data_IF_024582881477
#
_entry.id   IF_024582881477
#
_cell.length_a   1.000
_cell.length_b   1.000
_cell.length_c   1.000
_cell.angle_alpha   90.00
_cell.angle_beta   90.00
_cell.angle_gamma   90.00
#
_symmetry.space_group_name_H-M   'P 1'
#
loop_
_entity.id
_entity.type
_entity.pdbx_description
1 polymer ?
#
# COMPACT_ATOMS: atom_id res chain seq x y z
N UNK A 1 -67.62 -3.55 59.86
CA UNK A 1 -66.46 -2.59 59.84
C UNK A 1 -64.82 -2.88 59.46
N UNK A 2 -64.77 -3.46 58.12
CA UNK A 2 -63.42 -3.78 58.29
C UNK A 2 -62.39 -2.89 57.02
N UNK A 3 -61.65 -1.73 57.23
CA UNK A 3 -60.71 -1.19 56.88
C UNK A 3 -59.62 -2.53 55.95
N UNK A 4 -59.78 -2.03 54.52
CA UNK A 4 -58.85 -2.68 53.71
C UNK A 4 -57.61 -2.10 53.02
N UNK A 5 -56.66 -1.97 54.25
CA UNK A 5 -55.60 -1.26 53.54
C UNK A 5 -54.54 -1.85 52.31
N UNK A 6 -54.44 -1.09 51.06
CA UNK A 6 -53.90 -1.57 49.96
C UNK A 6 -52.24 -1.29 49.92
N UNK A 7 -51.12 -2.22 50.21
CA UNK A 7 -49.82 -1.63 49.83
C UNK A 7 -49.45 -1.58 48.16
N UNK A 8 -49.28 -0.78 48.12
CA UNK A 8 -48.67 -0.44 46.47
C UNK A 8 -47.12 -0.31 46.69
N UNK A 9 -46.56 -1.36 46.22
CA UNK A 9 -45.72 -1.85 45.84
C UNK A 9 -45.01 -1.78 44.47
N UNK A 10 -43.81 -0.49 44.70
CA UNK A 10 -43.34 0.14 43.74
C UNK A 10 -42.11 -1.27 43.15
N UNK A 11 -42.11 -1.50 42.19
CA UNK A 11 -41.05 -2.11 41.58
C UNK A 11 -40.25 -1.82 40.63
N UNK A 12 -38.65 -0.92 40.99
CA UNK A 12 -38.39 -0.29 40.49
C UNK A 12 -36.98 -1.16 39.32
N UNK A 13 -37.70 -1.08 37.95
CA UNK A 13 -37.02 -1.93 37.22
C UNK A 13 -35.79 -1.03 36.87
N UNK A 14 -34.52 -2.10 37.46
CA UNK A 14 -33.51 -1.87 36.53
C UNK A 14 -33.18 -1.76 35.24
N UNK A 15 -32.97 -0.98 34.75
CA UNK A 15 -32.68 -1.11 33.16
C UNK A 15 -31.20 -1.21 33.26
N UNK A 16 -30.59 -2.28 32.97
CA UNK A 16 -29.22 -2.53 32.46
C UNK A 16 -29.04 -2.63 31.13
N UNK A 17 -27.93 -1.07 30.76
CA UNK A 17 -28.14 -0.84 29.48
C UNK A 17 -26.61 -1.76 29.36
N UNK A 18 -26.80 -2.76 28.47
CA UNK A 18 -25.95 -3.39 28.00
C UNK A 18 -24.84 -2.37 27.42
N UNK A 19 -24.08 -2.00 27.15
CA UNK A 19 -23.10 -2.23 26.84
C UNK A 19 -22.47 -2.68 25.54
N UNK A 20 -23.41 -2.51 24.20
CA UNK A 20 -22.87 -3.40 23.07
C UNK A 20 -21.18 -3.21 22.75
N UNK A 21 -20.52 -3.64 23.43
CA UNK A 21 -19.03 -3.41 23.07
C UNK A 21 -19.06 -4.30 21.22
N UNK A 22 -19.01 -3.18 20.30
CA UNK A 22 -18.61 -3.61 18.94
C UNK A 22 -17.62 -4.47 18.69
N UNK A 23 -18.03 -6.03 18.15
CA UNK A 23 -16.44 -7.10 17.67
C UNK A 23 -16.16 -6.24 17.05
N UNK A 24 -14.82 -6.02 17.32
CA UNK A 24 -13.76 -5.45 15.92
C UNK A 24 -13.79 -6.52 15.25
N UNK A 25 -13.86 -6.60 14.00
CA UNK A 25 -13.62 -7.78 13.00
C UNK A 25 -12.05 -7.97 12.90
N UNK A 26 -11.58 -9.67 13.13
CA UNK A 26 -10.30 -9.68 12.92
C UNK A 26 -9.35 -8.71 12.40
N UNK A 27 -7.98 -8.63 12.40
CA UNK A 27 -7.54 -7.68 11.29
C UNK A 27 -7.27 -8.58 9.73
N UNK A 28 -7.30 -7.94 8.79
CA UNK A 28 -6.55 -8.85 7.95
C UNK A 28 -5.30 -8.87 7.55
N UNK A 29 -4.95 -9.58 7.11
CA UNK A 29 -3.43 -10.76 7.46
C UNK A 29 -2.92 -10.39 5.67
N UNK A 30 -1.94 -9.41 6.17
CA UNK A 30 -1.00 -8.75 5.05
C UNK A 30 0.46 -9.42 4.67
N UNK A 31 0.45 -9.12 3.18
CA UNK A 31 1.63 -9.05 3.02
C UNK A 31 1.92 -7.64 2.41
N UNK A 32 2.88 -6.78 2.62
CA UNK A 32 3.15 -5.75 1.94
C UNK A 32 4.57 -5.63 0.98
N UNK A 33 4.60 -5.52 -0.22
CA UNK A 33 5.30 -5.20 -1.14
C UNK A 33 5.73 -3.81 -1.45
N UNK A 34 7.13 -3.12 -1.47
CA UNK A 34 6.95 -1.98 -1.61
C UNK A 34 8.84 -1.97 -2.46
N UNK A 35 8.69 -0.51 -2.88
CA UNK A 35 10.03 -0.26 -3.54
C UNK A 35 10.29 0.67 -2.56
N UNK A 36 10.44 1.01 -1.54
CA UNK A 36 10.46 1.74 -0.54
C UNK A 36 11.62 3.00 -0.10
N UNK A 37 10.94 4.02 -0.26
CA UNK A 37 12.10 5.14 0.36
C UNK A 37 11.33 5.58 1.57
N UNK A 38 12.47 5.96 2.47
CA UNK A 38 11.95 7.04 3.79
C UNK A 38 11.17 8.46 2.89
N UNK A 39 10.35 8.84 3.76
CA UNK A 39 9.79 9.90 3.65
C UNK A 39 10.88 10.97 2.59
N UNK A 40 10.18 11.61 2.20
CA UNK A 40 8.86 12.60 1.75
C UNK A 40 8.26 11.45 0.44
N UNK A 41 8.62 10.00 0.29
CA UNK A 41 8.38 9.03 -0.62
C UNK A 41 6.89 8.47 0.03
N UNK A 42 5.89 8.50 -1.00
CA UNK A 42 4.40 7.88 -0.63
C UNK A 42 4.64 6.26 0.16
N UNK A 43 5.69 5.73 -0.45
CA UNK A 43 5.84 4.08 0.49
C UNK A 43 5.81 4.12 1.71
N UNK A 44 6.68 4.82 2.09
CA UNK A 44 6.57 5.32 3.31
C UNK A 44 5.16 6.13 4.13
N UNK A 45 4.88 6.71 3.89
CA UNK A 45 3.44 7.52 4.41
C UNK A 45 2.28 5.85 4.43
N UNK A 46 2.07 5.30 3.15
CA UNK A 46 1.39 3.77 3.07
C UNK A 46 1.93 3.07 4.53
N UNK A 47 3.15 2.94 4.22
CA UNK A 47 3.62 1.90 5.65
C UNK A 47 2.89 2.20 6.99
N UNK A 48 3.33 3.53 7.27
CA UNK A 48 2.95 4.18 8.74
C UNK A 48 1.29 4.16 8.58
N UNK A 49 0.83 4.27 7.24
CA UNK A 49 -0.79 4.35 8.02
C UNK A 49 -1.66 2.78 8.09
N UNK A 50 -0.76 1.94 7.32
CA UNK A 50 -0.64 0.38 8.08
C UNK A 50 -0.23 0.15 8.99
N UNK A 51 1.30 0.24 9.35
CA UNK A 51 1.55 0.40 11.11
C UNK A 51 0.51 0.87 12.01
N UNK A 52 -0.09 2.09 11.69
CA UNK A 52 -1.15 2.61 13.02
C UNK A 52 -2.90 2.05 12.48
N UNK A 53 -2.85 1.30 11.65
CA UNK A 53 -4.06 0.74 11.63
C UNK A 53 -4.33 -0.75 12.44
N UNK A 54 -5.00 -0.95 13.69
CA UNK A 54 -5.49 -1.99 13.62
C UNK A 54 -6.11 -2.86 13.10
N UNK A 55 -7.07 -2.64 11.96
CA UNK A 55 -7.62 -3.70 11.03
C UNK A 55 -6.79 -4.51 10.18
N UNK A 56 -5.33 -3.96 10.48
CA UNK A 56 -4.15 -4.64 9.83
C UNK A 56 -3.58 -5.04 10.65
N UNK A 57 -3.13 -6.67 9.73
CA UNK A 57 -1.80 -7.48 10.50
C UNK A 57 -0.85 -7.91 9.19
N UNK A 58 0.23 -7.13 9.51
CA UNK A 58 1.46 -7.38 9.02
C UNK A 58 1.94 -8.24 9.04
N UNK A 59 1.73 -9.22 8.01
CA UNK A 59 2.77 -10.99 8.18
C UNK A 59 4.70 -10.73 8.27
N UNK A 60 4.52 -9.81 6.92
CA UNK A 60 5.92 -9.17 6.64
C UNK A 60 5.74 -8.44 5.36
N UNK A 61 6.99 -7.34 5.30
CA UNK A 61 7.53 -6.60 4.30
C UNK A 61 8.34 -7.21 3.41
N UNK A 62 8.18 -7.02 2.08
CA UNK A 62 9.19 -8.17 1.26
C UNK A 62 9.12 -6.07 -0.11
N UNK A 63 10.38 -6.76 -0.11
CA UNK A 63 10.87 -4.99 -1.06
C UNK A 63 11.43 -5.40 -2.05
N UNK A 64 11.44 -4.65 -2.97
CA UNK A 64 11.35 -4.86 -4.62
C UNK A 64 12.38 -3.41 -5.20
N UNK A 65 12.72 -3.61 -6.29
CA UNK A 65 13.82 -2.29 -6.45
C UNK A 65 12.72 -1.55 -7.24
N UNK A 66 12.95 -0.17 -7.92
CA UNK A 66 12.17 0.61 -8.32
C UNK A 66 11.82 1.82 -8.43
N UNK A 67 11.57 2.71 -7.36
CA UNK A 67 12.29 4.20 -6.85
C UNK A 67 13.38 4.42 -6.31
N UNK A 68 14.17 3.04 -5.37
CA UNK A 68 15.54 3.39 -5.65
C UNK A 68 16.06 1.54 -5.71
N UNK A 69 17.25 1.27 -5.12
CA UNK A 69 17.96 0.02 -5.77
C UNK A 69 17.03 -0.86 -3.98
N UNK A 70 16.85 -2.42 -4.27
CA UNK A 70 16.30 -3.32 -3.44
C UNK A 70 17.24 -2.85 -2.06
N UNK A 71 18.47 -3.01 -1.62
CA UNK A 71 19.35 -2.79 -0.99
C UNK A 71 18.62 -1.14 -0.13
N UNK A 72 18.51 0.14 -0.58
CA UNK A 72 18.53 1.10 -0.05
C UNK A 72 16.86 0.68 0.43
N UNK A 73 15.73 0.09 -0.42
CA UNK A 73 14.25 -0.22 -0.39
C UNK A 73 14.53 -1.03 1.48
N UNK A 74 15.07 -2.01 1.53
CA UNK A 74 15.14 -2.70 2.42
C UNK A 74 16.17 -2.24 3.76
N UNK A 75 16.79 -1.17 3.33
CA UNK A 75 17.30 -0.89 4.41
C UNK A 75 17.20 0.60 5.18
N UNK A 76 15.83 0.87 4.39
CA UNK A 76 14.69 2.02 4.58
C UNK A 76 13.58 1.52 5.41
N UNK A 77 13.45 0.59 5.00
CA UNK A 77 12.37 0.16 5.79
C UNK A 77 12.64 -0.75 7.40
N UNK A 78 13.66 -1.45 7.23
CA UNK A 78 14.29 -1.48 8.53
C UNK A 78 14.30 -0.48 9.48
N UNK A 79 14.21 0.38 8.91
CA UNK A 79 14.90 1.81 9.76
C UNK A 79 13.65 2.45 10.43
N UNK A 80 12.32 2.22 9.39
CA UNK A 80 10.92 2.96 9.45
C UNK A 80 10.89 2.01 10.82
N UNK A 81 10.36 1.15 10.25
CA UNK A 81 10.09 0.29 11.10
C UNK A 81 10.78 -0.11 12.80
N UNK A 82 11.96 -0.02 12.71
CA UNK A 82 12.87 0.82 14.30
C UNK A 82 11.95 1.98 14.80
N UNK A 83 11.80 3.19 14.08
CA UNK A 83 11.50 4.23 14.88
C UNK A 83 10.05 4.03 15.28
N UNK A 84 9.19 3.18 14.21
CA UNK A 84 8.00 2.73 14.40
C UNK A 84 8.03 1.97 15.88
N UNK A 85 8.80 1.95 16.19
CA UNK A 85 8.54 0.90 17.16
C UNK A 85 8.18 -0.37 17.21
N UNK A 86 8.22 -0.93 15.56
CA UNK A 86 7.66 -2.37 15.33
C UNK A 86 8.68 -3.55 14.24
N UNK A 87 10.12 -3.62 15.50
CA UNK A 87 10.92 -3.73 14.71
C UNK A 87 11.02 -5.26 14.59
N UNK A 88 10.18 -6.24 15.25
CA UNK A 88 9.25 -7.49 15.29
C UNK A 88 8.75 -7.91 13.91
N UNK A 89 8.24 -7.04 12.80
CA UNK A 89 7.71 -7.28 11.52
C UNK A 89 9.36 -8.14 10.76
N UNK A 90 9.24 -9.29 10.40
CA UNK A 90 10.18 -9.31 9.28
C UNK A 90 10.05 -8.76 8.20
N UNK A 91 11.27 -8.56 7.46
CA UNK A 91 11.63 -7.90 6.19
C UNK A 91 12.15 -8.61 5.67
N UNK A 92 11.90 -9.23 4.22
CA UNK A 92 12.48 -10.15 3.13
C UNK A 92 12.88 -9.13 1.69
N UNK A 93 14.27 -9.42 1.53
CA UNK A 93 14.55 -8.70 0.42
C UNK A 93 14.55 -9.33 -0.77
N UNK A 94 13.80 -8.91 -1.94
CA UNK A 94 13.32 -9.33 -3.27
C UNK A 94 14.00 -8.87 -4.37
N UNK A 95 13.51 -9.07 -5.63
CA UNK A 95 13.97 -8.43 -6.98
C UNK A 95 14.96 -7.15 -6.86
N UNK A 96 16.34 -7.26 -7.30
CA UNK A 96 17.06 -6.19 -6.99
C UNK A 96 16.67 -5.78 -8.90
N UNK A 97 15.94 -6.31 -10.00
CA UNK A 97 15.89 -5.72 -11.07
C UNK A 97 14.71 -6.40 -11.69
N UNK A 98 13.71 -5.75 -12.64
CA UNK A 98 13.29 -6.09 -13.78
C UNK A 98 12.80 -7.20 -13.87
N UNK A 99 11.88 -7.86 -14.79
CA UNK A 99 12.20 -9.65 -15.56
C UNK A 99 13.16 -9.34 -16.88
N UNK A 100 12.37 -8.06 -17.71
CA UNK A 100 13.08 -7.88 -18.97
C UNK A 100 13.50 -6.51 -18.87
N UNK A 101 13.23 -5.20 -18.73
CA UNK A 101 13.50 -4.03 -18.76
C UNK A 101 14.70 -4.09 -18.51
N UNK A 102 15.75 -3.68 -19.35
CA UNK A 102 16.54 -3.00 -19.36
C UNK A 102 16.89 -1.40 -19.17
N UNK A 103 18.23 -1.03 -18.89
CA UNK A 103 18.35 0.36 -18.21
C UNK A 103 18.70 1.24 -19.55
N UNK A 104 18.32 2.00 -19.99
CA UNK A 104 18.66 2.79 -21.34
C UNK A 104 19.61 4.02 -20.32
N UNK A 105 20.61 4.38 -21.21
CA UNK A 105 21.36 5.81 -20.56
C UNK A 105 20.08 7.14 -20.16
N UNK A 106 19.23 6.94 -21.01
CA UNK A 106 18.51 8.53 -20.59
C UNK A 106 17.79 8.04 -19.48
N UNK A 107 17.09 6.99 -19.22
CA UNK A 107 16.35 6.43 -18.07
C UNK A 107 17.33 6.64 -17.06
N UNK A 108 18.47 6.14 -16.90
CA UNK A 108 19.65 6.36 -15.60
C UNK A 108 19.77 8.16 -15.35
N UNK A 109 20.19 8.95 -16.67
CA UNK A 109 20.25 10.28 -16.13
C UNK A 109 18.74 11.12 -15.99
N UNK A 110 17.66 10.65 -16.44
CA UNK A 110 16.72 11.20 -15.60
C UNK A 110 15.85 11.04 -14.52
N UNK A 111 15.96 9.41 -14.11
CA UNK A 111 15.20 8.88 -13.55
C UNK A 111 16.31 8.05 -11.87
N UNK A 112 17.40 8.24 -12.01
CA UNK A 112 18.49 7.61 -11.42
C UNK A 112 18.54 6.37 -11.41
N UNK A 113 19.60 5.49 -10.81
CA UNK A 113 19.98 4.21 -11.20
C UNK A 113 19.23 3.12 -10.11
N UNK A 114 17.95 3.39 -10.45
CA UNK A 114 17.26 2.37 -9.58
C UNK A 114 17.02 1.11 -9.66
N UNK A 115 17.58 0.28 -10.10
CA UNK A 115 18.61 -1.15 -9.61
C UNK A 115 19.61 -1.06 -10.09
N UNK A 116 20.47 -0.81 -8.96
CA UNK A 116 22.06 -0.87 -8.99
C UNK A 116 22.54 -1.67 -7.45
N UNK A 117 23.55 -2.28 -7.86
CA UNK A 117 24.15 -2.94 -6.48
C UNK A 117 24.71 -1.73 -5.52
N UNK A 118 24.76 -0.83 -5.48
CA UNK A 118 25.43 0.55 -4.88
C UNK A 118 25.10 0.00 -3.32
N UNK A 119 26.23 0.52 -2.33
CA UNK A 119 25.85 0.74 -1.11
C UNK A 119 24.72 1.42 -0.78
N UNK A 120 23.57 1.34 0.02
CA UNK A 120 22.43 1.82 0.47
C UNK A 120 23.02 3.50 0.70
N UNK A 121 22.80 4.54 0.93
CA UNK A 121 22.66 5.45 1.63
C UNK A 121 22.35 5.63 2.78
N UNK A 122 23.11 6.28 4.02
CA UNK A 122 22.79 6.11 5.41
C UNK A 122 21.07 6.66 5.37
N UNK A 123 19.96 6.12 5.99
CA UNK A 123 19.11 6.29 6.45
C UNK A 123 18.96 7.53 7.66
N UNK A 124 17.68 8.31 7.82
CA UNK A 124 17.55 9.34 8.66
C UNK A 124 17.90 8.26 10.35
N UNK A 125 18.61 9.09 10.96
CA UNK A 125 19.36 8.99 12.37
C UNK A 125 20.17 7.34 12.33
N UNK A 126 20.46 7.17 10.95
CA UNK A 126 21.41 5.74 11.13
C UNK A 126 20.44 4.41 10.35
N UNK A 127 21.19 3.43 10.35
CA UNK A 127 21.23 2.11 9.89
C UNK A 127 20.61 1.35 10.87
N UNK A 128 19.62 0.52 10.53
CA UNK A 128 18.63 -0.18 12.17
C UNK A 128 19.78 -1.15 12.45
N UNK A 129 19.34 -2.07 13.51
CA UNK A 129 20.04 -2.77 14.12
C UNK A 129 19.37 -3.99 13.77
N UNK A 130 18.24 -4.30 13.49
CA UNK A 130 17.53 -5.47 12.95
C UNK A 130 18.25 -5.28 11.48
N UNK A 131 18.26 -6.98 11.20
CA UNK A 131 19.01 -7.59 9.79
C UNK A 131 17.42 -8.23 9.47
N UNK A 132 17.55 -8.23 7.84
CA UNK A 132 16.92 -8.66 6.86
C UNK A 132 17.25 -10.23 7.00
N UNK A 133 16.12 -10.45 6.54
CA UNK A 133 15.34 -12.24 6.91
C UNK A 133 16.18 -12.90 5.51
N UNK A 134 17.00 -14.40 6.05
CA UNK A 134 17.87 -15.18 5.10
C UNK A 134 16.99 -15.73 3.44
N UNK A 135 15.60 -15.77 4.01
CA UNK A 135 15.36 -16.18 3.09
C UNK A 135 14.17 -15.13 1.78
N UNK A 136 14.29 -15.44 0.49
CA UNK A 136 13.70 -14.34 0.03
C UNK A 136 12.43 -14.12 -0.15
N UNK A 137 11.92 -13.06 -0.35
CA UNK A 137 10.52 -12.24 -0.67
C UNK A 137 9.68 -13.31 -1.07
N UNK A 138 9.75 -13.76 -2.48
CA UNK A 138 8.97 -14.84 -3.11
C UNK A 138 8.79 -15.82 -2.50
N UNK A 139 9.84 -16.61 -2.12
CA UNK A 139 10.08 -17.98 -0.94
C UNK A 139 8.75 -17.79 0.51
N UNK A 140 9.40 -16.41 0.95
CA UNK A 140 8.31 -16.18 2.24
C UNK A 140 7.10 -15.60 1.24
N UNK A 141 6.55 -15.11 0.44
CA UNK A 141 5.04 -14.58 -0.19
C UNK A 141 4.18 -16.25 -0.36
N UNK A 142 5.25 -17.21 -1.31
CA UNK A 142 4.83 -18.24 -1.66
C UNK A 142 4.15 -19.35 -0.56
N UNK A 143 5.40 -19.65 -0.06
CA UNK A 143 4.90 -20.45 1.91
C UNK A 143 3.97 -19.68 2.41
N UNK A 144 4.02 -18.26 2.52
CA UNK A 144 3.00 -17.41 3.59
C UNK A 144 1.32 -17.95 3.64
N UNK A 145 1.59 -17.51 1.80
CA UNK A 145 0.00 -17.89 1.43
C UNK A 145 -0.70 -18.96 1.59
N UNK A 146 0.39 -20.22 0.73
CA UNK A 146 -0.23 -22.12 1.08
C UNK A 146 0.00 -21.79 2.27
N UNK A 147 0.49 -21.39 3.57
CA UNK A 147 -0.15 -21.83 5.09
C UNK A 147 -1.15 -21.05 5.31
N UNK A 148 -1.86 -20.03 4.64
CA UNK A 148 -2.65 -19.79 4.76
C UNK A 148 -3.96 -19.13 3.71
N UNK A 149 -4.37 -20.40 3.17
CA UNK A 149 -5.41 -20.17 1.75
C UNK A 149 -6.86 -19.70 2.02
N UNK A 150 -6.78 -18.65 0.96
CA UNK A 150 -7.59 -17.78 0.96
C UNK A 150 -7.64 -16.45 2.02
N UNK A 151 -6.66 -16.15 2.75
CA UNK A 151 -7.00 -15.48 3.86
C UNK A 151 -6.12 -14.37 4.06
N UNK A 152 -4.60 -14.51 2.91
CA UNK A 152 -3.73 -13.26 3.02
C UNK A 152 -3.95 -12.55 1.92
N UNK A 153 -4.05 -11.16 2.23
CA UNK A 153 -4.30 -10.03 1.21
C UNK A 153 -2.63 -9.51 0.62
N UNK A 154 -2.59 -9.49 -0.33
CA UNK A 154 -0.79 -9.17 -0.95
C UNK A 154 -1.20 -6.70 -1.32
N UNK A 155 -0.36 -6.33 -0.60
CA UNK A 155 -0.61 -5.40 -0.79
C UNK A 155 0.85 -4.91 -1.49
N UNK A 156 0.81 -4.85 -2.93
CA UNK A 156 2.08 -4.40 -3.82
C UNK A 156 1.70 -3.08 -4.30
N UNK A 157 2.55 -1.79 -3.78
CA UNK A 157 2.66 -0.66 -4.07
C UNK A 157 4.04 -0.19 -4.64
N UNK A 158 5.07 -1.21 -4.93
CA UNK A 158 6.26 -0.99 -6.16
C UNK A 158 6.09 -1.69 -7.46
N UNK A 159 7.02 -1.90 -8.33
CA UNK A 159 6.79 -2.90 -9.36
C UNK A 159 6.40 -4.29 -9.01
N UNK A 160 5.72 -4.97 -9.87
CA UNK A 160 5.01 -6.12 -9.35
C UNK A 160 5.72 -7.99 -9.65
N UNK A 161 7.57 -7.46 -9.83
CA UNK A 161 8.36 -8.15 -10.08
C UNK A 161 8.28 -9.64 -9.12
N UNK A 162 8.16 -9.07 -7.94
CA UNK A 162 8.16 -10.25 -6.61
C UNK A 162 6.79 -11.38 -6.71
N UNK A 163 5.50 -10.65 -7.44
CA UNK A 163 4.44 -11.01 -7.09
C UNK A 163 4.60 -11.97 -8.58
N UNK A 164 5.19 -11.44 -9.28
CA UNK A 164 5.02 -12.11 -10.98
C UNK A 164 5.89 -13.51 -10.97
N UNK A 165 6.96 -13.45 -9.97
CA UNK A 165 8.23 -14.31 -9.43
C UNK A 165 7.34 -15.00 -8.56
N UNK A 166 6.21 -14.89 -7.78
CA UNK A 166 5.83 -15.83 -7.12
C UNK A 166 4.61 -17.00 -7.72
N UNK A 167 4.05 -16.03 -8.88
CA UNK A 167 3.05 -16.76 -9.40
C UNK A 167 3.87 -17.98 -10.38
N UNK A 168 5.14 -17.27 -10.87
CA UNK A 168 5.96 -18.42 -11.99
C UNK A 168 6.34 -19.53 -11.02
N UNK A 169 6.75 -19.40 -9.89
CA UNK A 169 7.48 -20.28 -8.58
C UNK A 169 6.33 -21.14 -8.19
N UNK A 170 5.01 -21.32 -8.53
CA UNK A 170 3.95 -21.92 -7.64
C UNK A 170 2.75 -22.15 -8.50
N UNK A 171 2.36 -23.21 -9.11
CA UNK A 171 1.39 -22.73 -10.28
C UNK A 171 0.05 -22.71 -9.44
N UNK A 172 0.22 -23.01 -8.36
CA UNK A 172 -0.75 -22.93 -7.00
C UNK A 172 -1.10 -21.66 -6.17
N UNK A 173 0.22 -20.94 -6.48
CA UNK A 173 -0.18 -19.91 -5.41
C UNK A 173 -1.16 -18.76 -5.61
N UNK A 174 -1.69 -18.33 -7.13
CA UNK A 174 -2.40 -17.02 -7.68
C UNK A 174 -4.18 -18.09 -7.13
N UNK A 175 -4.33 -18.99 -6.94
CA UNK A 175 -5.88 -19.58 -6.16
C UNK A 175 -5.77 -19.54 -5.06
N UNK A 176 -4.29 -19.29 -4.37
CA UNK A 176 -5.00 -19.50 -2.75
C UNK A 176 -4.90 -18.01 -2.26
N UNK A 177 -4.38 -17.07 -3.03
CA UNK A 177 -4.38 -15.38 -2.78
C UNK A 177 -5.91 -15.08 -2.48
N UNK A 178 -6.13 -14.16 -1.01
CA UNK A 178 -7.51 -13.70 -1.18
C UNK A 178 -8.04 -12.59 -2.03
N UNK A 179 -6.91 -11.63 -1.85
CA UNK A 179 -6.84 -10.33 -2.99
C UNK A 179 -5.60 -9.89 -3.24
N UNK A 180 -5.27 -9.00 -4.09
CA UNK A 180 -4.10 -8.59 -4.54
C UNK A 180 -4.86 -6.57 -4.49
N UNK A 181 -4.48 -5.96 -3.89
CA UNK A 181 -4.20 -4.41 -3.90
C UNK A 181 -3.01 -4.01 -4.40
N UNK A 182 -3.15 -3.29 -5.53
CA UNK A 182 -1.78 -2.50 -6.46
C UNK A 182 -2.22 -1.07 -6.27
N UNK A 183 -1.24 -0.53 -6.46
CA UNK A 183 -0.83 0.73 -6.94
C UNK A 183 -0.24 0.68 -8.26
N UNK A 184 -0.59 1.03 -8.83
CA UNK A 184 -0.22 0.92 -10.88
C UNK A 184 -0.91 1.55 -11.23
N UNK A 185 -0.73 1.59 -12.79
CA UNK A 185 -1.48 1.69 -14.02
C UNK A 185 -1.92 3.66 -13.93
N UNK A 186 -1.96 3.86 -15.77
CA UNK A 186 -2.94 4.77 -16.01
C UNK A 186 -4.13 4.42 -16.85
N UNK A 187 -5.17 4.39 -16.39
CA UNK A 187 -6.41 3.71 -17.33
C UNK A 187 -7.14 5.19 -18.16
N UNK A 188 -6.81 5.36 -19.31
CA UNK A 188 -7.25 6.45 -20.51
C UNK A 188 -8.73 6.39 -20.62
N UNK A 189 -9.02 4.93 -20.25
CA UNK A 189 -10.66 5.36 -20.44
C UNK A 189 -11.91 6.02 -19.50
N UNK A 190 -10.80 5.68 -18.50
CA UNK A 190 -11.04 6.99 -17.36
C UNK A 190 -10.94 8.30 -16.76
N UNK A 191 -10.96 9.16 -15.97
CA UNK A 191 -10.67 10.44 -15.75
C UNK A 191 -9.18 10.27 -15.39
N UNK A 192 -8.71 11.30 -15.54
CA UNK A 192 -7.31 11.41 -15.26
C UNK A 192 -6.44 10.39 -15.62
N UNK A 193 -6.57 9.81 -16.78
CA UNK A 193 -5.78 8.82 -17.07
C UNK A 193 -4.34 9.00 -17.78
N UNK A 194 -4.12 9.90 -17.29
CA UNK A 194 -2.44 10.47 -17.89
C UNK A 194 -1.64 9.57 -17.27
N UNK A 195 -0.32 9.17 -17.94
CA UNK A 195 0.81 8.39 -17.41
C UNK A 195 1.35 9.52 -16.41
N UNK A 196 2.28 9.21 -15.35
CA UNK A 196 3.71 10.10 -15.08
C UNK A 196 5.13 9.75 -15.42
N UNK A 197 5.74 8.51 -16.02
CA UNK A 197 6.53 8.76 -16.46
C UNK A 197 7.00 8.61 -18.14
N UNK A 198 6.22 8.33 -18.75
CA UNK A 198 5.55 8.98 -20.59
C UNK A 198 4.43 9.10 -19.93
N UNK A 199 3.53 9.67 -21.41
CA UNK A 199 2.73 10.34 -21.31
C UNK A 199 1.22 9.37 -20.99
N UNK A 200 1.72 8.52 -21.33
CA UNK A 200 0.49 7.46 -20.88
C UNK A 200 1.15 5.98 -19.89
N UNK A 201 2.33 5.98 -19.49
CA UNK A 201 3.10 5.01 -18.86
C UNK A 201 2.55 5.45 -17.34
N UNK A 202 2.38 4.93 -16.18
CA UNK A 202 2.39 4.73 -14.80
C UNK A 202 4.20 4.30 -14.34
N UNK A 203 4.76 4.32 -13.54
CA UNK A 203 6.02 4.34 -12.78
C UNK A 203 6.09 2.54 -12.37
N UNK A 204 5.16 2.30 -11.68
CA UNK A 204 5.44 0.67 -11.27
C UNK A 204 5.36 -0.07 -12.50
N UNK A 205 4.33 0.43 -13.23
CA UNK A 205 4.04 -0.61 -14.57
C UNK A 205 4.94 -0.62 -15.42
N UNK A 206 5.90 0.83 -15.66
CA UNK A 206 6.91 0.91 -16.99
C UNK A 206 7.99 0.31 -15.87
N UNK A 207 8.47 0.47 -15.10
CA UNK A 207 9.60 -0.65 -14.41
C UNK A 207 9.60 -1.96 -14.50
N UNK A 208 8.41 -2.98 -14.73
CA UNK A 208 8.42 -4.12 -14.86
C UNK A 208 7.42 -4.54 -15.84
N UNK A 209 7.06 -3.91 -17.06
CA UNK A 209 5.40 -4.41 -17.28
C UNK A 209 5.17 -5.99 -17.49
N UNK A 210 6.63 -6.36 -17.82
CA UNK A 210 6.04 -7.92 -18.27
C UNK A 210 6.03 -8.52 -16.91
N UNK A 211 6.12 -8.40 -15.73
CA UNK A 211 5.84 -8.36 -14.15
C UNK A 211 4.03 -8.26 -13.78
N UNK A 212 4.27 -7.13 -14.14
CA UNK A 212 2.46 -6.36 -14.34
C UNK A 212 2.00 -6.89 -15.43
N UNK A 213 2.25 -7.58 -16.39
CA UNK A 213 1.47 -8.54 -17.50
C UNK A 213 0.84 -9.70 -16.94
N UNK A 214 2.05 -10.63 -16.33
CA UNK A 214 1.74 -11.59 -15.10
C UNK A 214 1.14 -11.50 -14.28
N UNK A 215 1.24 -10.46 -13.43
CA UNK A 215 0.26 -10.65 -12.49
C UNK A 215 -1.17 -9.92 -13.01
N UNK A 216 -1.12 -9.45 -13.86
CA UNK A 216 -2.92 -9.05 -14.13
C UNK A 216 -3.70 -9.92 -14.87
N UNK A 217 -2.70 -10.82 -15.07
CA UNK A 217 -3.28 -12.27 -16.17
C UNK A 217 -3.19 -13.63 -15.48
N UNK A 218 -3.08 -13.70 -14.10
CA UNK A 218 -2.66 -14.77 -13.06
C UNK A 218 -4.27 -14.99 -12.61
N UNK A 219 -5.16 -14.33 -12.42
CA UNK A 219 -6.80 -14.90 -11.68
C UNK A 219 -6.88 -14.64 -10.07
N UNK A 220 -5.91 -14.05 -9.39
CA UNK A 220 -5.82 -12.70 -8.46
C UNK A 220 -6.74 -11.88 -8.69
N UNK A 221 -8.07 -12.07 -7.50
CA UNK A 221 -8.82 -10.86 -7.57
C UNK A 221 -8.35 -10.07 -7.01
N UNK A 222 -7.74 -8.74 -8.22
CA UNK A 222 -7.50 -7.70 -7.76
C UNK A 222 -8.40 -6.22 -7.49
N UNK A 223 -7.41 -6.14 -6.99
CA UNK A 223 -8.26 -3.60 -6.94
C UNK A 223 -6.78 -3.12 -7.57
N UNK A 224 -7.36 -2.64 -8.53
CA UNK A 224 -6.46 -1.37 -8.71
C UNK A 224 -6.47 -0.03 -8.65
N UNK A 225 -5.41 0.68 -8.04
CA UNK A 225 -5.32 1.86 -7.41
C UNK A 225 -4.18 2.81 -8.66
N UNK A 226 -4.66 3.35 -9.52
CA UNK A 226 -4.31 3.69 -10.44
C UNK A 226 -4.23 4.85 -10.20
N UNK A 227 -3.20 6.06 -10.94
CA UNK A 227 -2.73 7.35 -11.32
C UNK A 227 -4.52 8.19 -11.12
N UNK A 228 -5.33 7.96 -11.66
CA UNK A 228 -6.89 7.97 -11.88
C UNK A 228 -7.29 8.30 -10.40
N UNK A 229 -6.91 7.84 -9.31
CA UNK A 229 -7.74 7.55 -8.23
C UNK A 229 -6.60 8.81 -7.39
N UNK A 230 -5.57 8.54 -7.64
CA UNK A 230 -4.33 9.60 -6.98
C UNK A 230 -4.61 10.58 -7.18
N UNK A 231 -5.00 10.91 -8.63
CA UNK A 231 -5.02 12.60 -8.91
C UNK A 231 -6.24 13.39 -8.24
N UNK A 232 -7.12 12.53 -7.20
CA UNK A 232 -8.20 13.06 -6.49
C UNK A 232 -7.69 13.51 -5.16
N UNK A 233 -6.70 12.81 -4.80
CA UNK A 233 -5.61 13.66 -3.45
C UNK A 233 -5.08 15.16 -3.81
N UNK A 234 -4.87 16.21 -2.47
CA UNK A 234 -4.63 17.11 -2.24
C UNK A 234 -3.77 17.43 -1.58
N UNK A 235 -2.50 16.82 -1.02
CA UNK A 235 -1.78 17.01 -0.31
C UNK A 235 -1.19 18.54 -0.03
N UNK A 236 -1.73 19.76 0.48
CA UNK A 236 -1.05 21.13 0.55
C UNK A 236 -0.50 21.04 1.76
N UNK A 237 0.01 22.23 2.41
CA UNK A 237 0.84 22.98 3.42
C UNK A 237 0.11 22.65 5.03
N UNK A 238 -1.30 23.21 4.70
CA UNK A 238 -2.44 23.22 5.40
C UNK A 238 -2.41 21.79 6.36
N UNK A 239 -2.65 20.85 5.54
CA UNK A 239 -2.52 19.19 5.54
C UNK A 239 -1.78 18.46 6.67
N UNK A 240 -0.58 19.26 5.73
CA UNK A 240 0.86 18.63 6.28
C UNK A 240 0.94 19.11 7.78
N UNK A 241 0.85 20.81 7.77
CA UNK A 241 0.81 21.21 9.36
C UNK A 241 0.24 20.72 10.10
N UNK A 242 -1.16 19.86 9.67
CA UNK A 242 -2.33 19.29 10.30
C UNK A 242 -1.62 18.08 11.13
N UNK A 243 -0.87 17.30 9.96
CA UNK A 243 -0.48 16.01 10.08
C UNK A 243 0.79 15.91 11.15
N UNK A 244 0.94 17.32 11.13
CA UNK A 244 2.52 17.13 12.21
C UNK A 244 1.88 17.85 13.20
N UNK A 245 0.89 18.45 13.86
CA UNK A 245 0.67 19.09 15.04
C UNK A 245 0.80 18.43 16.22
N UNK A 246 0.76 17.13 16.59
CA UNK A 246 0.70 16.32 17.26
C UNK A 246 2.66 15.99 17.33
N UNK A 247 3.27 15.54 18.45
CA UNK A 247 4.68 14.82 18.56
C UNK A 247 4.78 13.74 18.68
N UNK A 248 5.29 12.69 17.76
CA UNK A 248 4.98 11.46 17.87
C UNK A 248 6.67 10.97 17.09
N UNK A 249 7.02 9.89 17.00
CA UNK A 249 8.38 9.71 16.69
C UNK A 249 8.29 9.39 15.19
N UNK A 250 6.76 9.63 14.27
CA UNK A 250 6.54 9.07 12.90
C UNK A 250 6.65 10.88 12.57
N UNK A 251 5.92 11.26 12.88
CA UNK A 251 5.42 13.15 12.76
C UNK A 251 6.68 14.03 13.05
N UNK A 252 7.82 13.74 13.78
CA UNK A 252 8.97 14.17 13.73
C UNK A 252 9.59 13.78 12.73
N UNK A 253 9.83 12.56 12.06
CA UNK A 253 10.39 12.12 10.90
C UNK A 253 9.36 13.14 9.55
N UNK A 254 8.41 12.89 9.54
CA UNK A 254 8.05 13.67 8.63
C UNK A 254 7.95 15.21 8.34
N UNK A 255 7.94 15.81 9.36
CA UNK A 255 8.60 17.67 9.82
C UNK A 255 10.30 17.31 9.25
N UNK A 256 10.71 16.66 9.68
CA UNK A 256 12.11 17.09 9.44
C UNK A 256 12.75 16.54 7.86
N UNK A 257 12.19 15.55 7.18
CA UNK A 257 11.88 15.31 5.84
C UNK A 257 11.45 16.20 4.95
N UNK A 258 9.96 15.76 5.26
CA UNK A 258 8.67 16.66 4.02
C UNK A 258 8.60 18.36 4.34
N UNK A 259 8.73 18.76 5.62
CA UNK A 259 8.88 20.37 6.55
C UNK A 259 9.78 21.24 4.98
N UNK A 260 10.80 20.65 4.58
CA UNK A 260 11.36 21.56 4.00
C UNK A 260 11.16 21.67 2.49
N UNK A 261 10.13 20.71 1.97
CA UNK A 261 9.44 20.69 0.54
C UNK A 261 8.29 21.50 0.96
N UNK A 262 7.48 21.52 1.80
CA UNK A 262 6.60 22.71 1.89
C UNK A 262 6.57 23.88 2.53
N UNK A 263 8.28 24.82 2.82
CA UNK A 263 8.76 25.32 3.04
C UNK A 263 8.87 26.27 1.78
N UNK A 264 9.69 25.55 0.94
CA UNK A 264 10.09 26.09 -0.35
C UNK A 264 8.96 26.02 -1.26
N UNK A 265 8.48 24.94 -1.43
CA UNK A 265 6.86 25.39 -2.40
C UNK A 265 5.65 24.89 -1.73
N UNK A 266 5.22 26.38 -0.97
CA UNK A 266 4.03 26.21 0.38
C UNK A 266 3.00 26.41 -1.04
N UNK A 267 2.26 26.60 -1.81
CA UNK A 267 1.47 26.84 -2.65
C UNK A 267 1.26 25.37 -3.72
N UNK A 268 1.96 24.43 -3.55
CA UNK A 268 2.24 23.34 -4.38
C UNK A 268 1.33 22.37 -3.51
N UNK A 269 0.61 21.40 -4.44
CA UNK A 269 -0.37 20.30 -4.16
C UNK A 269 0.58 19.39 -4.59
N UNK A 270 0.59 17.73 -3.61
CA UNK A 270 1.16 16.96 -3.80
C UNK A 270 0.05 15.62 -3.64
N UNK A 271 0.38 15.08 -4.79
CA UNK A 271 -0.64 13.84 -4.99
C UNK A 271 -0.11 12.45 -4.23
N UNK A 272 -1.23 11.83 -3.38
CA UNK A 272 -0.70 10.83 -2.40
C UNK A 272 -1.16 9.43 -3.62
N UNK A 273 -0.58 8.53 -3.26
CA UNK A 273 -0.96 7.13 -3.88
C UNK A 273 -0.81 6.11 -3.60
N UNK A 274 -0.09 5.53 -3.11
CA UNK A 274 0.41 4.41 -2.13
C UNK A 274 -0.52 4.24 -1.17
N UNK A 275 -0.95 5.42 -0.29
CA UNK A 275 -1.87 5.45 0.56
C UNK A 275 -3.06 5.41 0.76
N UNK A 276 -3.56 5.63 -0.49
CA UNK A 276 -4.74 5.28 -1.23
C UNK A 276 -5.09 3.59 -1.41
N UNK A 277 -3.92 3.24 -1.66
CA UNK A 277 -4.15 1.79 -2.14
C UNK A 277 -4.23 0.96 -0.65
N UNK A 278 -3.57 1.51 0.64
CA UNK A 278 -3.68 1.05 1.16
C UNK A 278 -5.25 1.35 2.82
N UNK A 279 -5.28 2.79 2.12
CA UNK A 279 -6.14 2.66 3.07
C UNK A 279 -7.78 2.19 2.01
N UNK A 280 -8.00 2.12 1.19
CA UNK A 280 -8.93 1.13 0.27
C UNK A 280 -9.24 -0.09 0.90
N UNK A 281 -8.10 -0.64 1.16
CA UNK A 281 -8.37 -1.79 2.48
C UNK A 281 -8.57 -1.86 3.61
N UNK A 282 -8.31 -0.28 4.40
CA UNK A 282 -9.20 -0.31 6.00
C UNK A 282 -10.63 0.23 5.77
N UNK A 283 -10.66 0.74 5.05
CA UNK A 283 -12.20 1.66 4.44
C UNK A 283 -12.24 1.91 3.12
N UNK A 284 -12.78 0.46 2.26
CA UNK A 284 -13.30 0.94 0.66
C UNK A 284 -14.65 1.40 0.59
N UNK A 285 -15.19 2.12 1.03
CA UNK A 285 -16.40 3.05 1.14
C UNK A 285 -15.11 4.30 0.55
N UNK A 286 -14.26 4.64 1.40
CA UNK A 286 -13.65 5.95 0.66
C UNK A 286 -13.08 6.19 -0.95
N UNK A 287 -13.14 4.91 -1.94
CA UNK A 287 -12.98 4.74 -2.87
C UNK A 287 -13.99 4.20 -4.22
N UNK A 288 -14.27 5.09 -5.17
CA UNK A 288 -15.10 4.52 -6.50
C UNK A 288 -14.87 3.58 -6.90
N UNK A 289 -15.19 2.42 -7.34
CA UNK A 289 -14.53 1.11 -9.09
C UNK A 289 -14.85 1.20 -9.57
N UNK A 290 -15.11 0.79 -10.67
CA UNK A 290 -15.68 0.29 -12.08
C UNK A 290 -14.54 -1.19 -12.18
N UNK A 291 -15.33 -2.23 -12.64
CA UNK A 291 -14.91 -3.25 -13.14
C UNK A 291 -14.60 -3.45 -14.68
N UNK A 292 -13.38 -3.03 -14.87
CA UNK A 292 -12.99 -2.83 -16.27
C UNK A 292 -11.72 -4.25 -16.36
N UNK A 293 -11.58 -4.60 -17.99
CA UNK A 293 -10.87 -5.81 -18.02
C UNK A 293 -9.49 -4.86 -18.11
N UNK A 294 -8.20 -5.08 -17.71
CA UNK A 294 -6.85 -4.18 -17.64
C UNK A 294 -5.95 -5.25 -18.37
N UNK A 295 -5.52 -4.85 -18.99
CA UNK A 295 -4.14 -5.48 -19.21
C UNK A 295 -2.86 -4.03 -19.77
N UNK A 296 -1.41 -4.57 -19.87
CA UNK A 296 -0.39 -3.81 -20.13
C UNK A 296 -0.07 -4.36 -21.44
N UNK A 297 0.83 -2.66 -22.10
CA UNK A 297 1.94 -3.30 -23.18
C UNK A 297 3.18 -3.80 -23.00
N UNK A 298 3.60 -4.56 -23.94
CA UNK A 298 4.99 -4.94 -23.73
C UNK A 298 5.75 -4.93 -24.60
N UNK A 299 5.10 -4.59 -25.80
CA UNK A 299 6.14 -4.17 -27.04
C UNK A 299 7.23 -3.31 -26.87
N UNK A 300 7.87 -3.35 -26.94
CA UNK A 300 9.35 -2.09 -26.56
C UNK A 300 9.34 -1.73 -27.82
N UNK A 301 9.06 -0.14 -27.20
CA UNK A 301 8.23 1.02 -28.20
C UNK A 301 7.97 2.28 -27.19
N UNK A 302 7.03 3.29 -27.61
CA UNK A 302 6.17 4.48 -26.88
C UNK A 302 5.35 4.25 -26.34
N UNK A 303 4.90 3.32 -26.69
CA UNK A 303 3.67 2.67 -25.69
C UNK A 303 4.67 1.45 -24.41
N UNK A 304 5.38 1.28 -24.34
CA UNK A 304 5.97 0.14 -23.27
C UNK A 304 5.38 0.68 -22.13
N UNK A 305 4.86 -0.42 -21.09
CA UNK A 305 4.37 -0.13 -19.89
C UNK A 305 2.80 0.45 -19.68
N UNK A 306 2.40 0.77 -20.95
CA UNK A 306 1.49 1.38 -20.79
C UNK A 306 0.00 0.51 -20.58
N UNK A 307 -1.16 0.83 -19.60
CA UNK A 307 -1.82 -0.10 -19.02
C UNK A 307 -3.30 0.13 -20.01
N UNK A 308 -3.61 -0.53 -20.31
CA UNK A 308 -4.79 -0.14 -20.95
C UNK A 308 -6.26 -0.90 -20.36
N UNK A 309 -7.63 0.00 -20.24
CA UNK A 309 -8.41 -1.08 -19.55
C UNK A 309 -9.67 -0.86 -20.45
N UNK A 310 -10.69 -1.71 -20.22
CA UNK A 310 -11.60 -2.03 -21.23
C UNK A 310 -13.11 -2.46 -20.45
N UNK A 311 -14.30 -1.99 -20.96
CA UNK A 311 -15.58 -2.44 -20.25
C UNK A 311 -16.07 -3.75 -21.04
N UNK A 312 -15.30 -4.51 -22.38
CA UNK A 312 -15.53 -5.47 -22.89
C UNK A 312 -13.79 -6.34 -23.40
N UNK A 313 -13.64 -7.49 -23.31
CA UNK A 313 -12.44 -7.69 -24.09
C UNK A 313 -12.34 -7.50 -25.52
N UNK A 314 -10.85 -7.15 -25.95
CA UNK A 314 -10.55 -6.62 -26.75
C UNK A 314 -9.83 -7.51 -27.72
N UNK A 315 -9.44 -7.73 -29.32
CA UNK A 315 -8.38 -8.12 -30.01
C UNK A 315 -7.21 -7.80 -28.88
N UNK A 316 -6.64 -8.71 -28.76
CA UNK A 316 -4.76 -9.17 -28.44
C UNK A 316 -5.06 -9.25 -26.71
N UNK A 317 -6.29 -8.56 -26.21
CA UNK A 317 -6.45 -8.82 -24.82
C UNK A 317 -7.40 -10.10 -24.07
N UNK A 318 -6.93 -10.89 -24.80
CA UNK A 318 -8.43 -12.21 -25.24
C UNK A 318 -8.09 -12.90 -23.17
N UNK A 319 -6.80 -12.51 -22.77
CA UNK A 319 -6.57 -12.90 -21.73
C UNK A 319 -6.11 -11.98 -20.05
N UNK A 320 -6.64 -11.09 -20.98
CA UNK A 320 -7.15 -9.85 -19.95
C UNK A 320 -8.42 -10.29 -18.45
N UNK A 321 -8.06 -10.25 -17.35
CA UNK A 321 -9.02 -10.17 -16.12
C UNK A 321 -9.89 -9.01 -15.92
N UNK A 322 -11.10 -9.10 -15.28
CA UNK A 322 -11.94 -7.79 -15.06
C UNK A 322 -11.53 -8.21 -13.87
N UNK A 323 -11.07 -6.61 -13.30
CA UNK A 323 -10.94 -5.67 -11.82
C UNK A 323 -11.11 -4.68 -11.57
N UNK A 324 -11.97 -4.82 -10.18
CA UNK A 324 -12.10 -3.68 -9.59
C UNK A 324 -10.78 -2.50 -10.05
N UNK A 325 -11.44 -1.42 -10.50
CA UNK A 325 -10.25 0.11 -11.04
C UNK A 325 -11.01 1.32 -10.17
N UNK A 326 -10.33 1.60 -9.02
CA UNK A 326 -10.36 2.66 -8.69
C UNK A 326 -10.41 4.35 -9.57
N UNK A 327 -11.15 4.88 -9.07
CA UNK A 327 -11.26 6.28 -10.38
C UNK A 327 -11.68 7.14 -9.55
N UNK A 328 -12.26 7.39 -8.23
CA UNK A 328 -12.93 8.50 -7.62
C UNK A 328 -12.38 8.33 -5.78
N UNK A 329 -11.88 9.14 -5.02
CA UNK A 329 -11.81 9.43 -3.49
C UNK A 329 -12.75 10.46 -2.99
N UNK A 330 -12.93 9.69 -1.80
CA UNK A 330 -13.81 10.50 -0.86
C UNK A 330 -12.35 11.39 -0.09
N UNK A 331 -12.06 12.31 -0.98
CA UNK A 331 -10.41 12.98 -0.40
C UNK A 331 -10.35 13.05 1.47
N UNK A 332 -11.64 14.33 1.96
CA UNK A 332 -11.95 14.69 3.26
C UNK A 332 -11.93 13.69 3.97
N UNK A 333 -12.44 12.26 3.78
CA UNK A 333 -12.99 11.36 4.52
C UNK A 333 -11.22 10.93 4.84
N UNK A 334 -10.75 10.64 3.81
CA UNK A 334 -9.21 9.84 3.50
C UNK A 334 -8.20 10.76 4.41
N UNK A 335 -8.51 12.22 4.00
CA UNK A 335 -6.98 12.42 4.78
C UNK A 335 -7.42 13.18 6.03
N UNK A 336 -8.63 13.03 6.38
CA UNK A 336 -8.56 13.22 8.06
C UNK A 336 -8.41 11.75 8.82
N UNK A 337 -8.96 10.63 7.83
CA UNK A 337 -8.37 9.32 8.77
C UNK A 337 -6.99 9.60 8.47
N UNK A 338 -6.05 9.65 8.06
CA UNK A 338 -4.51 9.29 7.71
C UNK A 338 -3.88 10.43 8.30
N UNK A 339 -4.26 11.22 8.30
CA UNK A 339 -3.68 12.67 9.66
C UNK A 339 -4.29 11.82 10.94
N UNK A 340 -5.30 11.40 11.42
CA UNK A 340 -5.49 10.98 13.06
C UNK A 340 -4.80 9.72 13.33
N UNK A 341 -4.82 8.57 11.95
CA UNK A 341 -3.46 7.54 12.03
C UNK A 341 -1.83 7.85 12.72
N UNK A 342 -1.26 9.07 11.39
CA UNK A 342 0.02 9.01 11.88
C UNK A 342 -0.11 9.69 13.06
N UNK A 343 -0.89 10.55 13.76
CA UNK A 343 -0.41 11.58 14.76
C UNK A 343 -0.97 10.18 16.23
N UNK A 344 -1.78 9.02 15.62
CA UNK A 344 -1.98 8.29 17.01
C UNK A 344 -0.34 7.71 17.75
N UNK A 345 -0.67 7.50 18.81
CA UNK A 345 0.39 6.86 19.45
C UNK A 345 0.72 5.67 19.17
N UNK A 346 2.14 5.41 18.87
CA UNK A 346 2.43 4.29 18.45
C UNK A 346 2.07 2.35 19.18
N UNK A 347 1.53 2.31 18.46
CA UNK A 347 1.35 0.71 19.02
C UNK A 347 2.43 -0.21 19.35
N UNK A 348 2.27 -0.63 20.77
CA UNK A 348 3.07 -1.69 21.33
C UNK A 348 3.17 -2.62 20.25
N UNK A 349 4.43 -3.52 20.32
CA UNK A 349 4.55 -4.86 20.08
C UNK A 349 3.53 -5.85 21.00
N UNK A 350 3.17 -5.36 22.21
CA UNK A 350 2.67 -5.83 23.54
C UNK A 350 0.78 -6.20 23.19
N UNK A 351 0.55 -4.95 21.97
CA UNK A 351 -0.49 -4.82 22.31
C UNK A 351 -0.99 -5.95 20.91
N UNK A 352 -0.39 -6.30 19.69
CA UNK A 352 -0.22 -7.29 19.15
C UNK A 352 -0.53 -8.72 19.48
N UNK A 353 0.50 -9.08 20.05
CA UNK A 353 0.88 -10.61 20.84
C UNK A 353 -0.12 -10.58 21.70
N UNK A 354 -1.06 -10.10 22.22
CA UNK A 354 -2.36 -10.15 23.00
C UNK A 354 -3.44 -10.24 22.85
N UNK A 355 -3.45 -10.22 21.31
CA UNK A 355 -4.81 -10.38 20.49
C UNK A 355 -4.68 -11.96 19.71
#
# INVERSE_FOLDING_TARGET
MKNLIFFLLCAAGFSVTGVVVAQTADPVPIIFDTDFVMPPADDSLALMLALQSPEIEILGITTVAGNDSVERATSDVLRMLEIAGQAGIPVYRGADMPLVHEKSDFAVRSYGNWYSNEPPPTPPGGFAKKQVEDESAVSFIVRTVLAQPHKVTLVAIGPLTNIAQAIRAEPTFAGNVDRLIIMGGAIALLPDGAGNITPNAEYNFWVDPEAARVTLRSGIPIELSPLNVSRKSALTKVWFEKMVAVETPLTQLLKVTMGPRFAAEPDKTWFMYDQIAMASLIDPSLVSTERLYVDVNIDHGISYGVSVGGRKIWPGAELAQQMNVQYDLDWTRFIEMFVARVQAPLQSESRRSAR
#
